data_IF_619383490476
#
_entry.id   IF_619383490476
#
_cell.length_a   1.000
_cell.length_b   1.000
_cell.length_c   1.000
_cell.angle_alpha   90.00
_cell.angle_beta   90.00
_cell.angle_gamma   90.00
#
_symmetry.space_group_name_H-M   'P 1'
#
loop_
_entity.id
_entity.type
_entity.pdbx_description
1 polymer ?
#
# COMPACT_ATOMS: atom_id res chain seq x y z
N UNK A 1 -8.58 -1.19 5.10
CA UNK A 1 -7.66 -2.05 5.82
C UNK A 1 -7.05 -1.28 6.87
N UNK A 2 -6.43 -2.47 7.38
CA UNK A 2 -6.47 -2.13 8.74
C UNK A 2 -4.18 -2.28 8.72
N UNK A 3 -3.75 -1.36 9.33
CA UNK A 3 -1.92 -1.36 8.83
C UNK A 3 -1.74 -2.93 9.08
N UNK A 4 0.05 -2.66 8.45
CA UNK A 4 0.77 -3.77 8.93
C UNK A 4 1.69 -3.54 9.75
N UNK A 5 1.51 -3.78 11.10
CA UNK A 5 2.60 -3.70 12.09
C UNK A 5 3.36 -4.43 12.22
N UNK A 6 4.85 -3.74 11.76
CA UNK A 6 5.92 -4.44 11.62
C UNK A 6 6.55 -5.55 12.46
N UNK A 7 6.77 -6.92 12.14
CA UNK A 7 7.82 -8.09 12.82
C UNK A 7 6.61 -8.33 14.12
N UNK A 8 4.98 -8.57 13.81
CA UNK A 8 4.36 -9.35 14.49
C UNK A 8 2.57 -9.53 13.85
N UNK A 9 2.96 -10.28 12.92
CA UNK A 9 1.55 -11.06 12.84
C UNK A 9 0.39 -11.39 13.78
N UNK A 10 0.57 -11.53 15.03
CA UNK A 10 -0.45 -12.01 16.07
C UNK A 10 -0.72 -10.21 16.26
N UNK A 11 -0.29 -9.09 16.51
CA UNK A 11 -0.58 -8.09 16.38
C UNK A 11 -1.18 -7.21 15.37
N UNK A 12 -0.93 -7.69 13.81
CA UNK A 12 -2.07 -7.42 12.91
C UNK A 12 -3.65 -8.06 12.91
N UNK A 13 -3.26 -9.23 13.54
CA UNK A 13 -4.41 -9.93 13.85
C UNK A 13 -5.04 -9.26 14.89
N UNK A 14 -4.65 -8.87 16.15
CA UNK A 14 -5.60 -8.25 16.89
C UNK A 14 -5.92 -7.06 16.28
N UNK A 15 -5.12 -6.08 15.95
CA UNK A 15 -5.81 -4.73 15.74
C UNK A 15 -7.07 -4.64 14.21
N UNK A 16 -7.02 -6.20 13.57
CA UNK A 16 -8.26 -5.93 12.97
C UNK A 16 -9.54 -6.79 13.27
N UNK A 17 -8.99 -7.64 14.20
CA UNK A 17 -10.09 -7.50 15.08
C UNK A 17 -10.74 -7.17 15.93
N UNK A 18 -9.79 -5.98 16.73
CA UNK A 18 -10.49 -5.12 17.49
C UNK A 18 -11.04 -3.93 16.34
N UNK A 19 -10.78 -3.76 15.35
CA UNK A 19 -11.38 -2.68 14.37
C UNK A 19 -12.72 -3.45 14.19
N UNK A 20 -12.65 -4.19 13.77
CA UNK A 20 -14.33 -5.27 12.92
C UNK A 20 -14.87 -5.37 13.87
N UNK A 21 -14.53 -5.95 15.31
CA UNK A 21 -15.14 -5.46 16.60
C UNK A 21 -16.29 -4.10 17.20
N UNK A 22 -15.38 -2.91 17.29
CA UNK A 22 -15.99 -2.05 17.60
C UNK A 22 -16.60 -1.20 16.43
N UNK A 23 -16.31 -1.53 15.07
CA UNK A 23 -17.11 -1.07 13.70
C UNK A 23 -18.73 -1.72 13.76
N UNK A 24 -18.66 -3.09 14.24
CA UNK A 24 -19.60 -4.58 14.08
C UNK A 24 -20.96 -4.14 15.38
N UNK A 25 -20.08 -3.37 16.50
CA UNK A 25 -20.68 -2.93 17.83
C UNK A 25 -21.73 -1.29 18.07
N UNK A 26 -20.67 -0.40 16.90
CA UNK A 26 -20.56 1.04 17.10
C UNK A 26 -21.27 1.50 15.31
N UNK A 27 -20.76 2.33 14.54
CA UNK A 27 -21.00 3.26 13.48
C UNK A 27 -21.59 2.23 12.40
N UNK A 28 -20.93 0.80 12.20
CA UNK A 28 -21.87 0.17 11.20
C UNK A 28 -22.37 -1.23 12.08
N UNK A 29 -23.24 -1.30 12.96
CA UNK A 29 -23.81 -2.34 13.26
C UNK A 29 -25.18 -2.56 12.78
N UNK A 30 -25.81 -1.84 11.73
CA UNK A 30 -26.53 -2.08 10.90
C UNK A 30 -26.12 -3.16 9.58
N UNK A 31 -24.61 -2.95 9.28
CA UNK A 31 -24.36 -3.50 8.10
C UNK A 31 -23.84 -4.96 7.91
N UNK A 32 -23.37 -5.58 7.39
CA UNK A 32 -22.72 -7.20 7.36
C UNK A 32 -21.73 -7.08 7.21
N UNK A 33 -20.51 -7.03 7.91
CA UNK A 33 -19.28 -7.15 8.32
C UNK A 33 -18.65 -8.61 7.68
N UNK A 34 -17.23 -8.64 7.27
CA UNK A 34 -16.65 -9.67 7.19
C UNK A 34 -14.99 -9.12 7.68
N UNK A 35 -14.40 -10.22 7.75
CA UNK A 35 -13.09 -10.21 8.31
C UNK A 35 -11.93 -11.22 7.98
N UNK A 36 -11.03 -10.77 7.55
CA UNK A 36 -9.55 -10.84 6.73
C UNK A 36 -8.59 -10.96 7.03
N UNK A 37 -7.70 -11.54 7.83
CA UNK A 37 -6.19 -11.44 8.22
C UNK A 37 -5.50 -12.78 7.77
N UNK A 38 -4.06 -12.93 8.14
CA UNK A 38 -3.26 -13.93 7.86
C UNK A 38 -3.85 -15.29 8.48
N UNK A 39 -4.05 -15.35 9.56
CA UNK A 39 -4.77 -16.47 10.37
C UNK A 39 -5.76 -17.04 9.62
N UNK A 40 -6.81 -16.42 8.78
CA UNK A 40 -7.86 -17.17 8.64
C UNK A 40 -7.50 -18.14 7.17
N UNK A 41 -8.22 -19.09 7.69
CA UNK A 41 -7.97 -20.41 6.53
C UNK A 41 -7.88 -20.30 5.43
N UNK A 42 -7.07 -20.73 4.20
CA UNK A 42 -7.57 -20.47 2.82
C UNK A 42 -9.28 -20.79 2.34
N UNK A 43 -9.86 -21.65 2.51
CA UNK A 43 -11.17 -21.87 2.29
C UNK A 43 -12.35 -20.75 2.69
N UNK A 44 -11.84 -20.00 3.75
CA UNK A 44 -12.65 -19.24 4.84
C UNK A 44 -12.49 -18.07 3.81
N UNK A 45 -11.28 -17.46 3.85
CA UNK A 45 -11.02 -16.44 2.99
C UNK A 45 -11.48 -16.61 1.35
N UNK A 46 -11.81 -17.66 0.73
CA UNK A 46 -12.30 -17.50 -0.13
C UNK A 46 -13.89 -17.36 -0.06
N UNK A 47 -14.27 -17.77 0.71
CA UNK A 47 -15.95 -17.96 1.32
C UNK A 47 -16.14 -16.65 1.38
N UNK A 48 -15.39 -15.95 2.22
CA UNK A 48 -15.55 -14.27 2.62
C UNK A 48 -15.69 -13.53 1.48
N UNK A 49 -14.79 -13.68 0.84
CA UNK A 49 -14.42 -13.04 -0.66
C UNK A 49 -15.88 -13.32 -1.69
N UNK A 50 -16.15 -14.79 -1.69
CA UNK A 50 -16.93 -14.74 -2.06
C UNK A 50 -18.55 -14.39 -1.97
N UNK A 51 -18.29 -13.87 -0.89
CA UNK A 51 -19.98 -13.13 -0.15
C UNK A 51 -19.67 -11.60 0.14
N UNK A 52 -18.32 -10.96 0.25
CA UNK A 52 -18.22 -9.77 -0.51
C UNK A 52 -18.33 -9.43 -1.45
N UNK A 53 -18.35 -10.44 -3.27
CA UNK A 53 -18.19 -10.19 -4.24
C UNK A 53 -19.94 -10.31 -4.28
N UNK A 54 -20.47 -11.30 -4.06
CA UNK A 54 -22.08 -11.08 -4.33
C UNK A 54 -22.85 -10.14 -3.59
N UNK A 55 -22.31 -9.30 -2.75
CA UNK A 55 -22.87 -8.55 -1.86
C UNK A 55 -23.33 -9.22 -0.52
N UNK A 56 -23.20 -9.74 -0.02
CA UNK A 56 -23.66 -10.58 0.93
C UNK A 56 -22.83 -10.12 2.12
N UNK A 57 -21.86 -9.71 1.85
CA UNK A 57 -20.95 -8.53 3.03
C UNK A 57 -20.74 -7.24 2.17
N UNK A 58 -21.37 -6.46 3.38
CA UNK A 58 -21.33 -5.10 3.52
C UNK A 58 -19.97 -4.34 3.04
N UNK A 59 -19.34 -4.73 4.42
CA UNK A 59 -17.96 -4.21 4.51
C UNK A 59 -16.82 -5.06 4.40
N UNK A 60 -15.51 -4.98 4.27
CA UNK A 60 -14.86 -6.25 4.37
C UNK A 60 -13.65 -5.53 5.15
N UNK A 61 -13.43 -6.20 6.35
CA UNK A 61 -12.42 -5.80 7.29
C UNK A 61 -11.26 -6.08 6.67
N UNK A 62 -10.28 -6.00 6.89
CA UNK A 62 -9.01 -6.74 6.40
C UNK A 62 -7.63 -5.78 6.54
N UNK A 63 -6.80 -6.99 7.02
CA UNK A 63 -4.87 -6.94 7.09
C UNK A 63 -4.24 -6.30 5.39
N UNK A 64 -3.60 -6.70 5.27
CA UNK A 64 -2.66 -6.35 3.96
C UNK A 64 -2.77 -7.04 3.03
N UNK A 65 -3.33 -8.72 3.68
CA UNK A 65 -3.34 -9.84 2.87
C UNK A 65 -4.21 -9.98 1.65
N UNK A 66 -4.74 -8.24 1.22
CA UNK A 66 -5.53 -8.38 0.38
C UNK A 66 -4.79 -7.90 -0.50
N UNK A 67 -3.62 -7.91 -1.29
CA UNK A 67 -2.49 -7.24 -1.93
C UNK A 67 -2.78 -8.03 -2.81
N UNK A 68 -2.93 -9.55 -2.62
CA UNK A 68 -2.43 -10.79 -4.05
C UNK A 68 -4.15 -10.91 -4.56
N UNK A 69 -4.19 -10.69 -5.99
CA UNK A 69 -5.34 -10.98 -6.78
C UNK A 69 -6.75 -11.18 -6.63
N UNK A 70 -7.04 -10.12 -5.35
CA UNK A 70 -8.44 -10.33 -5.28
C UNK A 70 -9.23 -8.79 -5.82
N UNK A 71 -9.43 -8.88 -7.08
CA UNK A 71 -10.72 -8.18 -7.87
C UNK A 71 -11.77 -7.98 -7.30
N UNK A 72 -12.69 -7.26 -6.78
CA UNK A 72 -13.59 -6.70 -6.38
C UNK A 72 -14.32 -5.85 -7.14
N UNK A 73 -15.27 -5.68 -8.18
CA UNK A 73 -15.56 -4.99 -9.30
C UNK A 73 -16.67 -3.92 -8.37
N UNK A 74 -17.54 -4.23 -7.19
CA UNK A 74 -18.49 -3.57 -6.73
C UNK A 74 -17.82 -3.06 -5.56
N UNK A 75 -16.73 -3.34 -5.32
CA UNK A 75 -16.02 -2.42 -4.45
C UNK A 75 -15.86 -0.88 -4.86
N UNK A 76 -16.44 0.12 -3.96
CA UNK A 76 -16.58 1.72 -4.77
C UNK A 76 -15.73 2.24 -3.54
N UNK A 77 -15.57 2.30 -1.87
CA UNK A 77 -14.80 2.77 -1.06
C UNK A 77 -13.58 1.74 -0.50
N UNK A 78 -12.51 2.58 -0.07
CA UNK A 78 -11.78 1.93 0.53
C UNK A 78 -10.88 2.76 1.30
N UNK A 79 -11.08 2.51 2.50
CA UNK A 79 -10.05 3.49 3.95
C UNK A 79 -9.29 2.58 4.59
N UNK A 80 -8.15 2.87 4.25
CA UNK A 80 -6.44 2.85 4.79
C UNK A 80 -6.51 3.49 5.85
N UNK A 81 -6.73 2.50 7.22
CA UNK A 81 -6.30 3.37 8.46
C UNK A 81 -4.35 2.77 8.46
N UNK A 82 -4.08 3.88 9.33
CA UNK A 82 -2.76 4.85 10.02
C UNK A 82 -2.12 4.49 8.73
N UNK A 83 -2.44 4.85 7.65
CA UNK A 83 -2.04 5.02 6.09
C UNK A 83 -0.38 5.35 6.23
N UNK A 84 -0.13 6.19 7.03
CA UNK A 84 1.52 6.33 7.25
C UNK A 84 2.39 5.21 7.14
N UNK A 85 1.95 4.38 7.60
CA UNK A 85 3.09 2.96 8.20
C UNK A 85 2.91 2.28 6.46
N UNK A 86 2.10 2.42 5.75
CA UNK A 86 2.52 2.11 3.95
C UNK A 86 3.44 2.31 3.17
N UNK A 87 4.38 2.01 2.73
CA UNK A 87 4.69 2.63 1.41
C UNK A 87 4.25 2.80 0.59
N UNK A 88 4.26 4.08 -0.58
CA UNK A 88 3.82 4.36 -1.69
C UNK A 88 3.19 3.51 -2.42
N UNK A 89 3.76 1.96 -2.98
CA UNK A 89 3.54 1.15 -3.56
C UNK A 89 2.61 0.29 -3.44
N UNK A 90 2.57 -0.12 -1.69
CA UNK A 90 1.35 -0.93 -1.19
C UNK A 90 -0.04 0.58 -1.60
N UNK A 91 -0.10 1.39 -0.54
CA UNK A 91 -1.14 2.53 -1.01
C UNK A 91 -1.29 2.36 -2.58
N UNK A 92 -0.40 3.09 -3.41
CA UNK A 92 -0.85 2.82 -4.85
C UNK A 92 -2.09 1.52 -5.19
N UNK A 93 -1.24 0.42 -5.00
CA UNK A 93 -2.01 -1.12 -5.13
C UNK A 93 -3.12 -1.32 -4.43
N UNK A 94 -3.26 -0.84 -2.84
CA UNK A 94 -4.80 -0.34 -2.35
C UNK A 94 -5.51 0.01 -3.18
N UNK A 95 -5.21 1.38 -3.27
CA UNK A 95 -6.12 2.12 -4.38
C UNK A 95 -6.31 1.82 -5.59
N UNK A 96 -6.03 1.35 -6.33
CA UNK A 96 -6.15 0.73 -7.56
C UNK A 96 -7.22 -0.61 -7.06
N UNK A 97 -7.15 -1.13 -5.94
CA UNK A 97 -8.26 -2.02 -6.00
C UNK A 97 -9.36 -1.29 -5.83
N UNK A 98 -10.13 -0.70 -5.92
CA UNK A 98 -11.39 0.15 -6.04
C UNK A 98 -11.44 1.20 -6.75
N UNK A 99 -13.29 1.38 -7.60
CA UNK A 99 -13.15 2.45 -8.86
C UNK A 99 -12.91 1.34 -10.04
N UNK A 100 -12.71 0.05 -10.30
CA UNK A 100 -12.67 -0.88 -11.39
C UNK A 100 -14.45 -0.86 -12.18
N UNK A 101 -15.23 -0.48 -11.56
CA UNK A 101 -16.69 -0.57 -12.60
C UNK A 101 -17.13 0.79 -12.73
N UNK A 102 -18.09 1.01 -13.40
CA UNK A 102 -18.74 2.03 -13.70
C UNK A 102 -18.83 2.77 -13.10
N UNK A 103 -18.79 2.33 -11.67
CA UNK A 103 -18.90 3.30 -10.31
C UNK A 103 -17.05 4.20 -10.14
N UNK A 104 -17.32 5.07 -9.70
CA UNK A 104 -16.52 5.83 -9.18
C UNK A 104 -15.84 5.27 -7.94
N UNK A 105 -14.15 4.97 -7.88
CA UNK A 105 -13.64 4.78 -6.35
C UNK A 105 -13.25 5.83 -6.10
N UNK A 106 -13.34 5.93 -4.38
CA UNK A 106 -13.01 6.68 -3.21
C UNK A 106 -12.21 5.70 -2.35
N UNK A 107 -10.76 6.33 -2.32
CA UNK A 107 -9.47 5.84 -1.24
C UNK A 107 -9.48 6.70 -0.22
N UNK A 108 -9.75 6.33 1.23
CA UNK A 108 -9.49 8.01 2.05
C UNK A 108 -8.30 6.89 2.99
N UNK A 109 -7.27 8.04 2.91
CA UNK A 109 -6.15 7.60 3.59
C UNK A 109 -6.35 8.36 5.45
N UNK A 110 -6.44 7.62 6.14
CA UNK A 110 -6.86 8.00 7.76
C UNK A 110 -5.41 7.76 8.46
N UNK A 111 -4.92 8.53 9.34
CA UNK A 111 -4.18 8.61 10.38
C UNK A 111 -3.51 9.78 10.37
N UNK A 112 -2.27 10.03 11.21
CA UNK A 112 -1.10 10.94 11.68
C UNK A 112 0.31 10.75 10.80
N UNK A 113 0.63 11.81 10.28
CA UNK A 113 1.86 11.49 9.66
C UNK A 113 3.10 12.02 10.59
N UNK A 114 3.84 10.99 11.03
CA UNK A 114 4.46 11.51 12.29
C UNK A 114 5.75 11.96 11.72
N UNK A 115 6.21 11.84 10.73
CA UNK A 115 7.16 12.35 9.90
C UNK A 115 7.10 13.67 8.63
N UNK A 116 7.59 14.09 8.19
CA UNK A 116 7.54 14.87 6.84
C UNK A 116 7.87 14.22 5.68
N UNK A 117 8.51 12.96 6.07
CA UNK A 117 8.91 11.63 4.39
C UNK A 117 7.38 10.79 4.64
N UNK A 118 6.29 10.79 5.85
CA UNK A 118 5.65 9.91 6.00
C UNK A 118 4.51 11.22 5.20
N UNK A 119 4.40 12.12 5.66
CA UNK A 119 3.40 13.30 5.05
C UNK A 119 3.23 13.59 3.47
N UNK A 120 4.93 14.13 3.31
CA UNK A 120 4.91 13.54 1.58
C UNK A 120 4.91 12.54 0.67
N UNK A 121 4.69 11.15 1.09
CA UNK A 121 4.22 10.05 1.06
C UNK A 121 2.93 10.30 0.55
N UNK A 122 2.22 10.62 1.76
CA UNK A 122 0.78 10.68 1.80
C UNK A 122 -0.08 11.49 0.74
N UNK A 123 0.82 12.82 0.71
CA UNK A 123 0.87 13.73 -0.19
C UNK A 123 0.92 13.72 -1.28
N UNK A 124 2.03 12.80 -2.03
CA UNK A 124 2.03 12.73 -3.41
C UNK A 124 1.48 10.89 -3.88
N UNK A 125 0.42 9.94 -2.84
CA UNK A 125 -0.41 9.64 -3.11
C UNK A 125 -1.76 10.22 -3.70
N UNK A 126 -2.34 10.87 -2.97
CA UNK A 126 -3.44 12.07 -3.14
C UNK A 126 -3.51 12.83 -4.56
N UNK A 127 -1.79 13.21 -4.71
CA UNK A 127 -1.79 14.40 -6.36
C UNK A 127 -1.98 13.76 -7.28
N UNK A 128 -1.44 12.45 -7.57
CA UNK A 128 -1.29 11.99 -9.04
C UNK A 128 -1.39 10.03 -8.36
N UNK A 129 -2.47 9.26 -9.84
CA UNK A 129 -2.47 8.41 -9.91
C UNK A 129 -1.07 7.82 -10.94
N UNK A 130 -0.10 8.34 -11.34
CA UNK A 130 0.65 7.78 -11.86
C UNK A 130 1.74 7.34 -11.52
N UNK A 131 1.88 5.74 -11.87
CA UNK A 131 2.97 5.35 -10.70
C UNK A 131 4.29 5.36 -11.24
N UNK A 132 4.65 5.91 -12.10
CA UNK A 132 6.25 6.32 -12.51
C UNK A 132 6.15 7.51 -11.99
N UNK A 133 5.72 8.64 -11.48
CA UNK A 133 5.56 9.55 -10.92
C UNK A 133 5.83 9.05 -9.33
N UNK A 134 5.09 8.04 -9.00
CA UNK A 134 5.50 7.53 -7.32
C UNK A 134 5.89 6.61 -7.11
N UNK A 135 7.01 6.42 -8.54
CA UNK A 135 7.88 5.63 -7.95
C UNK A 135 9.36 6.62 -7.72
N UNK A 136 9.58 7.76 -8.50
CA UNK A 136 10.00 9.10 -8.28
C UNK A 136 10.08 9.41 -7.08
N UNK A 137 8.93 9.46 -6.34
CA UNK A 137 9.06 10.30 -4.66
C UNK A 137 9.27 9.07 -4.20
N UNK A 138 9.17 7.96 -4.34
CA UNK A 138 9.61 6.77 -3.55
C UNK A 138 11.05 6.93 -3.27
N UNK A 139 11.46 7.04 -4.49
CA UNK A 139 13.01 6.49 -4.94
C UNK A 139 13.73 8.11 -3.63
N UNK A 140 13.00 9.71 -4.30
CA UNK A 140 13.77 10.48 -3.33
C UNK A 140 13.66 10.75 -2.04
N UNK A 141 13.02 9.80 -1.41
CA UNK A 141 12.30 9.56 0.16
C UNK A 141 12.91 8.99 0.89
N UNK A 142 13.71 7.68 0.38
CA UNK A 142 14.46 6.68 0.42
C UNK A 142 15.74 6.63 0.77
N UNK A 143 16.13 7.97 -0.73
CA UNK A 143 17.13 8.22 -0.52
C UNK A 143 18.19 6.94 -1.52
N UNK A 144 19.33 7.88 -2.26
CA UNK A 144 19.82 6.86 -3.21
C UNK A 144 20.62 5.46 -3.00
N UNK A 145 20.65 5.54 -1.33
CA UNK A 145 21.14 4.13 -1.05
C UNK A 145 20.69 3.00 -0.98
N UNK A 146 19.86 2.58 -1.51
CA UNK A 146 18.51 1.62 -1.50
C UNK A 146 18.47 0.93 -2.97
N UNK A 147 19.12 1.60 -3.95
CA UNK A 147 19.29 0.67 -4.92
C UNK A 147 20.41 -0.02 -5.46
N UNK A 148 21.33 0.09 -4.57
CA UNK A 148 22.68 -0.51 -5.30
C UNK A 148 22.88 -1.81 -4.75
N UNK A 149 22.19 -2.22 -3.81
CA UNK A 149 22.19 -3.79 -3.11
C UNK A 149 22.52 -3.70 -1.81
N UNK A 150 22.79 -4.89 -1.07
CA UNK A 150 22.45 -5.56 0.80
C UNK A 150 23.33 -4.69 1.76
N UNK A 151 23.52 -3.58 1.28
CA UNK A 151 24.60 -2.96 2.50
C UNK A 151 23.21 -1.79 3.00
N UNK A 152 22.33 -2.04 4.20
CA UNK A 152 22.24 -1.00 4.76
C UNK A 152 22.71 -0.06 5.72
N UNK A 153 22.78 1.14 5.62
CA UNK A 153 22.83 1.71 5.90
C UNK A 153 23.48 3.12 5.55
N UNK A 154 22.44 4.36 5.24
CA UNK A 154 22.78 5.65 4.68
C UNK A 154 23.84 6.28 4.39
N UNK A 155 24.99 6.16 3.80
CA UNK A 155 25.76 6.91 2.52
C UNK A 155 25.75 6.08 1.35
N UNK A 156 25.17 7.10 0.19
CA UNK A 156 25.57 6.30 -0.95
C UNK A 156 27.20 6.40 -1.30
N UNK A 157 27.77 5.61 -1.77
CA UNK A 157 29.10 5.23 -2.25
C UNK A 157 29.49 6.31 -3.14
N UNK A 158 28.45 7.08 -4.09
CA UNK A 158 28.62 8.35 -4.87
C UNK A 158 28.83 9.35 -4.69
N UNK A 159 30.36 9.34 -4.11
CA UNK A 159 30.40 10.97 -3.10
C UNK A 159 30.11 12.06 -4.26
N UNK A 160 30.32 12.23 -5.56
CA UNK A 160 29.58 13.15 -6.36
C UNK A 160 28.62 13.47 -7.52
N UNK A 161 28.29 12.04 -7.67
CA UNK A 161 27.98 12.34 -8.38
C UNK A 161 25.74 11.54 -7.22
N UNK A 162 24.72 11.73 -8.19
CA UNK A 162 23.47 11.51 -7.95
C UNK A 162 22.49 10.57 -8.97
N UNK A 163 21.98 9.82 -8.68
CA UNK A 163 21.56 9.27 -9.35
C UNK A 163 20.09 10.22 -10.53
N UNK A 164 19.97 10.92 -9.71
CA UNK A 164 18.48 11.95 -10.08
C UNK A 164 19.52 12.89 -11.16
N UNK A 165 20.28 13.59 -10.29
CA UNK A 165 21.05 15.13 -10.72
C UNK A 165 21.38 14.44 -12.31
N UNK A 166 22.13 13.50 -11.75
CA UNK A 166 23.19 13.11 -13.48
C UNK A 166 22.69 12.00 -13.99
N UNK A 167 21.19 11.68 -14.35
CA UNK A 167 20.43 11.00 -14.98
C UNK A 167 21.23 10.43 -16.19
N UNK A 168 21.29 11.93 -17.14
CA UNK A 168 22.32 11.64 -18.25
C UNK A 168 23.48 11.24 -18.55
N UNK A 169 24.26 11.03 -17.59
CA UNK A 169 25.51 10.17 -17.34
C UNK A 169 25.59 8.84 -16.66
N UNK A 170 24.26 8.71 -16.30
CA UNK A 170 23.86 7.03 -16.08
C UNK A 170 23.38 6.41 -17.28
N UNK A 171 22.45 7.34 -17.95
CA UNK A 171 21.83 6.77 -19.65
C UNK A 171 23.06 6.38 -20.53
N UNK A 172 23.92 7.37 -20.70
CA UNK A 172 25.46 7.82 -21.18
C UNK A 172 26.09 6.14 -20.43
N UNK A 173 26.47 6.56 -19.60
CA UNK A 173 27.38 5.09 -19.00
C UNK A 173 26.59 3.61 -19.42
N UNK A 174 25.43 3.47 -19.49
CA UNK A 174 24.41 2.47 -19.50
C UNK A 174 25.02 1.68 -21.12
N UNK A 175 24.78 2.79 -21.55
CA UNK A 175 24.99 2.71 -23.37
C UNK A 175 26.39 2.48 -23.60
N UNK A 176 27.13 2.80 -22.85
CA UNK A 176 29.08 2.95 -23.50
C UNK A 176 28.96 1.16 -22.49
N UNK A 177 28.54 1.03 -21.91
CA UNK A 177 28.77 -0.79 -20.82
C UNK A 177 27.97 -1.99 -21.36
N UNK A 178 26.84 -1.51 -22.79
CA UNK A 178 26.10 -2.14 -23.64
C UNK A 178 27.21 -2.55 -24.58
N UNK A 179 28.13 -1.86 -25.18
CA UNK A 179 28.93 -1.83 -26.49
C UNK A 179 30.40 -2.62 -26.18
N UNK A 180 30.48 -2.71 -24.34
CA UNK A 180 31.80 -3.19 -24.00
C UNK A 180 31.60 -4.98 -23.71
N UNK A 181 30.31 -5.64 -23.59
CA UNK A 181 29.82 -6.67 -23.34
C UNK A 181 29.68 -7.26 -24.41
#
# INVERSE_FOLDING_TARGET
>A
VCPLIEGSEALEVRSAEEVFANLAGGELAGLRLGLLHGRVGRAEKEETMRLFRSGAIDVLVATTVIEVGVDVANATVMVVLDAARFGIAQLHQLRGRVGRSDYPGQCFLVGEAPTAEAEERLRAIVRTTDGFELAEVDLDLRGEGTVMGERQKGRNDLRLASLRRDREWVEAARDVALVLV
#
